data_IF_543751206911
#
_entry.id   IF_543751206911
#
_cell.length_a   1.000
_cell.length_b   1.000
_cell.length_c   1.000
_cell.angle_alpha   90.00
_cell.angle_beta   90.00
_cell.angle_gamma   90.00
#
_symmetry.space_group_name_H-M   'P 1'
#
loop_
_entity.id
_entity.type
_entity.pdbx_description
1 polymer ?
#
# COMPACT_ATOMS: atom_id res chain seq x y z
N UNK A 1 27.20 1.39 -0.08
CA UNK A 1 26.40 0.75 -0.05
C UNK A 1 25.33 1.44 -0.95
N UNK A 2 24.72 0.66 -2.52
CA UNK A 2 23.93 1.38 -3.14
C UNK A 2 22.94 1.05 -2.62
N UNK A 3 21.89 1.93 -1.82
CA UNK A 3 20.33 1.61 -1.30
C UNK A 3 19.39 2.42 -1.91
N UNK A 4 18.54 1.04 -2.75
CA UNK A 4 18.00 1.21 -4.16
C UNK A 4 18.11 0.32 -5.16
N UNK A 5 18.74 -0.36 -5.18
CA UNK A 5 18.64 -1.84 -6.13
C UNK A 5 18.41 -3.08 -5.56
N UNK A 6 18.39 -3.36 -4.26
CA UNK A 6 18.08 -4.65 -3.33
C UNK A 6 16.82 -4.75 -3.76
N UNK A 7 16.87 -6.68 -4.44
CA UNK A 7 15.22 -7.03 -4.65
C UNK A 7 14.31 -6.78 -3.26
N UNK A 8 13.18 -6.62 -3.36
CA UNK A 8 12.21 -6.70 -1.88
C UNK A 8 12.07 -8.41 -1.93
N UNK A 9 12.12 -8.49 -0.56
CA UNK A 9 11.67 -9.76 0.01
C UNK A 9 10.46 -10.15 -0.29
N UNK A 10 10.16 -11.21 -1.30
CA UNK A 10 8.88 -11.40 -1.28
C UNK A 10 8.12 -12.06 -0.39
N UNK A 11 8.39 -12.36 1.14
CA UNK A 11 8.10 -12.22 2.58
C UNK A 11 7.41 -10.92 3.16
N UNK A 12 8.63 -9.96 2.68
CA UNK A 12 7.93 -8.40 3.09
C UNK A 12 6.65 -8.43 2.55
N UNK A 13 6.56 -8.30 0.79
CA UNK A 13 5.31 -8.09 0.37
C UNK A 13 4.65 -8.39 0.64
N UNK A 14 4.02 -9.60 1.14
CA UNK A 14 3.43 -10.83 1.13
C UNK A 14 2.73 -10.30 2.68
N UNK A 15 3.73 -9.64 3.85
CA UNK A 15 3.15 -9.43 4.85
C UNK A 15 2.42 -7.68 4.77
N UNK A 16 3.05 -7.12 3.81
CA UNK A 16 2.27 -6.08 3.73
C UNK A 16 1.20 -6.19 2.87
N UNK A 17 0.77 -6.80 1.98
CA UNK A 17 -0.08 -7.09 1.37
C UNK A 17 -1.05 -7.65 2.75
N UNK A 18 -0.96 -8.48 2.94
CA UNK A 18 -1.69 -9.30 4.17
C UNK A 18 -2.29 -8.04 4.95
N UNK A 19 -0.92 -7.00 5.97
CA UNK A 19 -1.80 -6.11 6.24
C UNK A 19 -2.63 -5.19 5.77
N UNK A 20 -2.75 -5.11 4.51
CA UNK A 20 -4.07 -3.88 3.37
C UNK A 20 -5.10 -4.18 3.50
N UNK A 21 -4.89 -5.92 3.30
CA UNK A 21 -6.44 -6.32 2.91
C UNK A 21 -7.28 -6.99 4.30
N UNK A 22 -6.79 -7.00 5.70
CA UNK A 22 -7.07 -7.32 6.69
C UNK A 22 -8.03 -6.37 7.61
N UNK A 23 -7.64 -4.65 6.78
CA UNK A 23 -9.25 -4.08 7.44
C UNK A 23 -9.66 -3.19 6.26
N UNK A 24 -10.64 -2.83 6.23
CA UNK A 24 -11.44 -2.35 5.29
C UNK A 24 -11.04 -0.88 4.79
N UNK A 25 -10.09 -0.41 6.02
CA UNK A 25 -9.58 1.18 5.51
C UNK A 25 -7.85 0.27 6.15
N UNK A 26 -6.94 1.74 5.46
CA UNK A 26 -5.92 1.38 5.96
C UNK A 26 -5.03 2.56 5.60
N UNK A 27 -4.05 3.52 6.82
CA UNK A 27 -3.17 4.47 5.93
C UNK A 27 -1.56 3.67 5.12
N UNK A 28 -0.93 4.24 5.04
CA UNK A 28 0.62 3.97 4.89
C UNK A 28 1.34 3.81 6.32
N UNK A 29 1.18 4.92 7.52
CA UNK A 29 1.50 4.72 8.21
C UNK A 29 1.30 3.73 9.15
N UNK A 30 0.28 2.78 8.63
CA UNK A 30 -0.10 1.78 9.96
C UNK A 30 0.88 0.40 9.05
N UNK A 31 0.75 0.71 7.92
CA UNK A 31 1.25 -0.48 6.65
C UNK A 31 2.74 -0.58 7.40
N UNK A 32 3.74 0.92 7.36
CA UNK A 32 5.14 1.02 7.89
C UNK A 32 5.01 0.32 9.05
N UNK A 33 4.24 0.91 10.11
CA UNK A 33 4.66 0.59 11.59
C UNK A 33 4.75 -0.78 11.26
N UNK A 34 3.26 -2.03 11.22
CA UNK A 34 3.27 -3.31 11.03
C UNK A 34 4.40 -4.30 9.99
N UNK A 35 5.01 -3.61 9.08
CA UNK A 35 6.77 -4.15 8.08
C UNK A 35 7.22 -3.54 9.74
N UNK A 36 7.53 -2.55 10.48
CA UNK A 36 8.91 -2.34 11.30
C UNK A 36 8.82 -2.96 12.81
N UNK A 37 7.89 -3.59 12.97
CA UNK A 37 7.02 -4.82 14.26
C UNK A 37 7.38 -5.84 13.98
N UNK A 38 6.51 -6.10 12.57
CA UNK A 38 6.68 -7.90 12.26
C UNK A 38 7.47 -8.57 11.27
N UNK A 39 8.26 -7.31 10.43
CA UNK A 39 9.42 -7.71 9.73
C UNK A 39 10.25 -7.56 9.71
N UNK A 40 10.52 -7.12 10.97
CA UNK A 40 11.83 -6.73 11.28
C UNK A 40 13.45 -7.42 10.89
N UNK A 41 12.65 -9.06 12.02
CA UNK A 41 14.06 -9.90 11.40
C UNK A 41 14.23 -10.05 10.01
N UNK A 42 13.56 -9.79 9.02
CA UNK A 42 13.22 -10.05 7.56
C UNK A 42 14.48 -8.36 7.48
N UNK A 43 14.25 -7.88 7.66
CA UNK A 43 14.88 -6.36 7.44
C UNK A 43 16.27 -6.08 8.08
N UNK A 44 16.66 -6.69 9.38
CA UNK A 44 17.71 -6.84 9.85
C UNK A 44 18.41 -8.13 8.93
N UNK A 45 18.25 -9.37 8.48
CA UNK A 45 18.67 -9.89 7.53
C UNK A 45 19.18 -9.13 5.73
N UNK A 46 18.66 -8.12 5.78
CA UNK A 46 18.95 -7.81 4.77
C UNK A 46 19.86 -6.71 4.94
N UNK A 47 19.83 -5.66 5.92
CA UNK A 47 20.56 -4.76 6.65
C UNK A 47 20.41 -4.60 7.65
N UNK A 48 22.03 -4.62 8.37
CA UNK A 48 21.71 -4.61 9.95
C UNK A 48 21.63 -3.33 10.57
N UNK A 49 21.46 -2.34 9.71
CA UNK A 49 21.41 -0.66 10.11
C UNK A 49 20.25 -0.40 10.11
N UNK A 50 19.74 0.39 11.52
CA UNK A 50 18.29 0.52 11.89
C UNK A 50 17.82 1.87 10.90
N UNK A 51 18.20 2.68 10.62
CA UNK A 51 17.47 3.97 9.71
C UNK A 51 17.43 3.37 8.49
N UNK A 52 17.79 2.14 7.97
CA UNK A 52 17.64 1.50 6.53
C UNK A 52 15.96 0.75 6.37
N UNK A 53 15.97 0.31 7.86
CA UNK A 53 14.77 -0.42 7.92
C UNK A 53 13.82 -0.02 8.07
N UNK A 54 13.80 1.47 7.64
CA UNK A 54 12.53 3.03 7.52
C UNK A 54 12.10 2.96 6.09
N UNK A 55 13.67 3.15 5.49
CA UNK A 55 13.96 2.75 4.15
C UNK A 55 13.14 1.69 3.56
N UNK A 56 13.79 0.41 3.79
CA UNK A 56 12.66 -0.79 3.45
C UNK A 56 11.17 -0.71 3.45
N UNK A 57 10.85 -0.35 4.65
CA UNK A 57 9.39 -0.81 4.91
C UNK A 57 8.54 0.07 3.87
N UNK A 58 9.14 1.38 3.88
CA UNK A 58 8.50 2.67 2.53
C UNK A 58 8.41 2.07 1.48
N UNK A 59 9.32 1.44 0.64
CA UNK A 59 9.96 1.14 -0.46
C UNK A 59 8.79 -0.26 -0.52
N UNK A 60 8.98 -1.08 0.68
CA UNK A 60 8.01 -2.32 0.60
C UNK A 60 6.54 -1.77 0.62
N UNK A 61 6.00 -0.97 1.12
CA UNK A 61 4.56 -0.22 0.83
C UNK A 61 3.91 0.07 -0.03
N UNK A 62 5.25 0.98 -0.41
CA UNK A 62 4.72 1.84 -1.92
C UNK A 62 4.65 0.80 -3.13
N UNK A 63 5.90 -0.48 -3.41
CA UNK A 63 5.21 -0.94 -4.27
C UNK A 63 4.22 -2.24 -4.11
N UNK A 64 3.75 -2.54 -2.47
CA UNK A 64 2.96 -3.00 -2.71
C UNK A 64 1.47 -2.40 -2.81
N UNK A 65 1.65 -1.42 -2.48
CA UNK A 65 -0.01 -0.09 -2.38
C UNK A 65 0.37 -0.07 -4.25
N UNK A 66 1.31 0.41 -4.99
CA UNK A 66 0.74 0.08 -6.49
C UNK A 66 0.94 -0.79 -6.89
N UNK A 67 1.21 -2.13 -6.39
CA UNK A 67 0.70 -3.60 -7.18
C UNK A 67 -1.01 -3.56 -6.94
N UNK A 68 -1.49 -3.59 -5.56
CA UNK A 68 -2.65 -3.58 -5.12
C UNK A 68 -3.88 -2.51 -5.91
N UNK A 69 -3.39 -1.14 -6.30
CA UNK A 69 -3.61 -0.31 -7.02
C UNK A 69 -3.97 -0.59 -8.10
N UNK A 70 -2.99 -0.68 -8.87
CA UNK A 70 -2.95 -1.57 -10.44
C UNK A 70 -3.66 -2.55 -10.50
N UNK A 71 -4.06 -3.70 -9.30
CA UNK A 71 -4.86 -4.76 -9.33
C UNK A 71 -6.21 -4.03 -9.21
N UNK A 72 -6.61 -3.49 -8.97
CA UNK A 72 -7.73 -2.93 -8.65
C UNK A 72 -8.47 -3.31 -7.59
N UNK A 73 -7.82 -3.93 -6.34
CA UNK A 73 -8.10 -4.12 -5.03
C UNK A 73 -8.24 -3.35 -3.98
N UNK A 74 -7.50 -2.15 -4.32
CA UNK A 74 -7.91 -1.14 -3.04
C UNK A 74 -8.03 0.11 -3.91
N UNK A 75 -8.58 1.44 -3.53
CA UNK A 75 -9.05 2.53 -3.86
C UNK A 75 -8.49 3.42 -2.74
N UNK A 76 -8.29 4.87 -3.54
CA UNK A 76 -7.82 5.59 -2.46
C UNK A 76 -9.33 6.33 -2.13
N UNK A 77 -9.25 6.75 -0.67
CA UNK A 77 -11.01 7.51 -0.41
C UNK A 77 -10.87 9.14 0.10
N UNK A 78 -9.68 9.40 0.30
CA UNK A 78 -8.89 10.56 0.58
C UNK A 78 -7.29 10.47 0.77
N UNK A 79 -6.67 12.03 0.99
CA UNK A 79 -5.38 11.95 1.08
C UNK A 79 -4.62 10.70 2.63
N UNK A 80 -4.28 9.94 2.33
CA UNK A 80 -3.70 9.19 3.06
C UNK A 80 -4.16 8.05 3.45
N UNK A 81 -5.41 7.96 2.73
CA UNK A 81 -6.26 6.88 3.39
C UNK A 81 -6.84 5.79 2.37
N UNK A 82 -6.41 4.72 2.09
CA UNK A 82 -6.75 3.77 1.13
C UNK A 82 -8.31 2.77 1.51
N UNK A 83 -9.06 1.98 0.75
CA UNK A 83 -9.80 1.32 1.08
C UNK A 83 -9.61 0.03 0.07
N UNK A 84 -10.49 -1.14 0.90
CA UNK A 84 -10.08 -2.08 -0.02
C UNK A 84 -11.63 -1.89 -0.87
N UNK A 85 -11.39 -2.70 -2.49
CA UNK A 85 -12.44 -2.21 -3.28
C UNK A 85 -13.67 -3.07 -3.08
N UNK A 86 -13.79 -4.43 -2.27
CA UNK A 86 -14.94 -5.01 -2.04
C UNK A 86 -15.20 -4.61 -0.68
N UNK A 87 -14.99 -3.59 0.07
CA UNK A 87 -15.29 -3.09 1.33
C UNK A 87 -16.37 -1.75 0.83
N UNK A 88 -17.76 -1.70 1.22
CA UNK A 88 -19.20 -0.95 1.44
C UNK A 88 -18.55 0.19 1.55
N UNK A 89 -17.76 0.86 1.93
CA UNK A 89 -16.93 2.30 1.68
C UNK A 89 -16.55 2.65 0.31
N UNK A 90 -16.33 1.63 -0.70
CA UNK A 90 -15.21 2.51 -1.84
C UNK A 90 -16.35 2.74 -2.30
N UNK A 91 -17.64 2.59 -2.99
CA UNK A 91 -18.52 3.28 -3.90
C UNK A 91 -18.69 4.57 -3.86
N UNK A 92 -17.88 5.37 -3.68
CA UNK A 92 -17.87 6.63 -3.83
C UNK A 92 -16.72 7.42 -4.97
N UNK A 93 -17.82 7.61 -6.36
CA UNK A 93 -17.02 8.35 -7.48
C UNK A 93 -16.56 7.93 -8.41
N UNK A 94 -17.24 6.72 -9.36
CA UNK A 94 -17.64 6.57 -10.36
C UNK A 94 -18.61 7.00 -11.30
N UNK A 95 -19.48 8.02 -10.76
CA UNK A 95 -20.70 8.41 -11.32
C UNK A 95 -20.36 9.44 -12.32
N UNK A 96 -20.00 8.85 -13.20
CA UNK A 96 -19.79 10.35 -14.23
C UNK A 96 -21.43 10.35 -14.88
N UNK A 97 -21.80 11.56 -14.54
CA UNK A 97 -23.55 11.74 -14.88
C UNK A 97 -23.47 12.08 -15.89
N UNK A 98 -24.74 11.24 -16.82
CA UNK A 98 -24.65 12.02 -18.05
C UNK A 98 -25.57 13.54 -18.08
N UNK A 99 -24.76 14.24 -18.18
CA UNK A 99 -25.04 15.88 -18.43
C UNK A 99 -25.28 15.97 -19.77
N UNK A 100 -25.87 16.47 -20.64
CA UNK A 100 -26.51 17.26 -21.49
C UNK A 100 -24.88 17.36 -22.67
N UNK A 101 -25.03 16.57 -23.78
CA UNK A 101 -25.34 17.42 -24.74
C UNK A 101 -26.24 17.28 -25.96
N UNK A 102 -26.71 18.58 -25.70
CA UNK A 102 -27.38 19.18 -26.59
C UNK A 102 -28.52 18.99 -27.50
N UNK A 103 -29.62 20.14 -26.94
CA UNK A 103 -30.53 20.65 -28.08
C UNK A 103 -30.05 20.50 -28.77
N UNK A 104 -30.52 20.25 -30.15
CA UNK A 104 -31.30 21.22 -31.44
C UNK A 104 -31.93 20.31 -32.38
#
# INVERSE_FOLDING_TARGET
MKFGQTEIPGSLFKLARERMLRDPTFTPGDIRAHLTSAGLDMMVAMDAIRPNHWIIADRVMRACLDDMRNAGQVTQLKRGVWARSDSPGAAIEGESSPRDATRL
#
